data_IF_513842091861
#
_entry.id   IF_513842091861
#
_cell.length_a   1.000
_cell.length_b   1.000
_cell.length_c   1.000
_cell.angle_alpha   90.00
_cell.angle_beta   90.00
_cell.angle_gamma   90.00
#
_symmetry.space_group_name_H-M   'P 1'
#
loop_
_entity.id
_entity.type
_entity.pdbx_description
1 polymer ?
#
# COMPACT_ATOMS: atom_id res chain seq x y z
N UNK A 1 -8.42 21.00 -8.03
CA UNK A 1 -8.89 20.30 -8.74
C UNK A 1 -8.67 18.50 -8.59
N UNK A 2 -9.72 17.80 -8.53
CA UNK A 2 -10.43 16.40 -9.05
C UNK A 2 -10.61 16.09 -10.24
N UNK A 3 -10.04 14.72 -10.17
CA UNK A 3 -9.85 13.69 -11.45
C UNK A 3 -10.45 12.62 -11.29
N UNK A 4 -11.53 12.03 -11.87
CA UNK A 4 -11.58 10.99 -11.86
C UNK A 4 -10.88 9.77 -12.36
N UNK A 5 -9.75 9.05 -12.08
CA UNK A 5 -9.02 8.17 -12.63
C UNK A 5 -9.25 6.94 -13.07
N UNK A 6 -10.44 5.75 -12.33
CA UNK A 6 -10.77 5.12 -12.49
C UNK A 6 -12.31 4.91 -12.18
N UNK A 7 -13.04 4.44 -13.04
CA UNK A 7 -14.76 4.68 -12.49
C UNK A 7 -15.25 2.99 -13.01
N UNK A 8 -16.13 2.44 -12.05
CA UNK A 8 -16.85 1.29 -11.47
C UNK A 8 -17.78 1.40 -12.55
N UNK A 9 -17.52 -0.15 -13.85
CA UNK A 9 -18.84 -0.03 -14.75
C UNK A 9 -17.87 0.43 -15.98
N UNK A 10 -16.73 0.72 -16.24
CA UNK A 10 -16.01 1.11 -17.42
C UNK A 10 -15.51 -0.03 -18.29
N UNK A 11 -14.13 -0.32 -17.76
CA UNK A 11 -13.32 -1.40 -17.93
C UNK A 11 -13.69 -2.39 -17.10
N UNK A 12 -13.54 -2.22 -16.03
CA UNK A 12 -13.80 -3.34 -15.10
C UNK A 12 -14.89 -2.90 -14.19
N UNK A 13 -16.02 -3.97 -13.56
CA UNK A 13 -17.20 -3.63 -12.53
C UNK A 13 -16.69 -2.82 -11.49
N UNK A 14 -15.11 -3.00 -11.17
CA UNK A 14 -15.26 -2.59 -9.83
C UNK A 14 -12.99 -2.44 -9.77
N UNK A 15 -12.86 -1.48 -9.50
CA UNK A 15 -11.24 -0.66 -9.33
C UNK A 15 -11.01 -0.32 -7.72
N UNK A 16 -10.12 -1.04 -7.24
CA UNK A 16 -9.90 -1.07 -5.72
C UNK A 16 -8.54 -0.87 -5.60
N UNK A 17 -7.31 -0.67 -4.51
CA UNK A 17 -6.23 -0.82 -4.14
C UNK A 17 -5.32 0.32 -4.71
N UNK A 18 -5.60 1.47 -4.78
CA UNK A 18 -5.11 2.34 -5.18
C UNK A 18 -3.62 2.62 -4.99
N UNK A 19 -2.67 2.85 -6.20
CA UNK A 19 -1.26 2.82 -5.47
C UNK A 19 -0.89 4.35 -6.77
N UNK A 20 0.31 5.06 -6.37
CA UNK A 20 0.58 6.04 -7.56
C UNK A 20 2.02 6.46 -6.98
N UNK A 21 2.68 6.44 -8.08
CA UNK A 21 4.15 7.44 -8.02
C UNK A 21 4.09 8.55 -9.44
N UNK A 22 4.69 9.08 -9.41
CA UNK A 22 5.83 10.07 -10.21
C UNK A 22 7.17 9.73 -10.85
N UNK A 23 6.95 9.36 -12.37
CA UNK A 23 8.31 9.12 -12.72
C UNK A 23 9.28 10.23 -13.04
N UNK A 24 10.60 9.90 -13.42
CA UNK A 24 11.70 11.51 -13.33
C UNK A 24 11.15 12.27 -14.76
N UNK A 25 10.36 11.58 -15.56
CA UNK A 25 9.55 13.14 -16.58
C UNK A 25 8.56 13.42 -16.19
N UNK A 26 8.07 13.53 -14.65
CA UNK A 26 7.37 14.41 -13.91
C UNK A 26 5.48 12.54 -14.59
N UNK A 27 5.72 12.16 -14.93
CA UNK A 27 4.59 11.61 -15.59
C UNK A 27 3.88 11.02 -14.37
N UNK A 28 2.60 10.54 -13.55
CA UNK A 28 1.98 9.80 -12.63
C UNK A 28 1.86 8.89 -13.35
N UNK A 29 1.84 7.94 -12.87
CA UNK A 29 1.97 6.29 -12.94
C UNK A 29 0.62 5.82 -11.98
N UNK A 30 -0.76 5.77 -11.76
CA UNK A 30 -1.93 5.62 -11.34
C UNK A 30 -2.00 3.46 -11.23
N UNK A 31 -2.05 2.80 -10.09
CA UNK A 31 -2.24 1.85 -10.76
C UNK A 31 -3.67 1.59 -9.39
N UNK A 32 -4.25 0.24 -9.85
CA UNK A 32 -5.50 -0.21 -9.09
C UNK A 32 -5.67 -1.48 -9.20
N UNK A 33 -6.37 -2.69 -8.90
CA UNK A 33 -6.98 -3.77 -9.33
C UNK A 33 -7.99 -3.26 -9.77
N UNK A 34 -8.06 -4.47 -10.94
CA UNK A 34 -9.05 -4.45 -11.95
C UNK A 34 -10.15 -5.60 -11.50
N UNK A 35 -11.19 -5.47 -11.15
CA UNK A 35 -11.76 -6.68 -9.98
C UNK A 35 -13.34 -7.04 -10.85
N UNK A 36 -13.32 -8.44 -11.47
CA UNK A 36 -14.28 -8.80 -11.92
C UNK A 36 -16.27 -8.92 -10.74
N UNK A 37 -15.54 -8.64 -9.55
CA UNK A 37 -16.37 -8.60 -8.75
C UNK A 37 -16.02 -7.96 -7.37
N UNK A 38 -16.70 -7.44 -6.67
CA UNK A 38 -16.35 -6.53 -5.64
C UNK A 38 -15.75 -7.25 -4.09
N UNK A 39 -15.63 -8.82 -4.77
CA UNK A 39 -14.81 -9.52 -3.83
C UNK A 39 -12.99 -9.60 -3.82
N UNK A 40 -12.52 -9.75 -2.78
CA UNK A 40 -10.67 -9.58 -2.72
C UNK A 40 -10.53 -10.66 -3.67
N UNK A 41 -11.44 -11.33 -3.99
CA UNK A 41 -10.62 -12.91 -4.54
C UNK A 41 -12.00 -13.36 -6.16
N UNK A 42 -10.76 -13.69 -6.83
CA UNK A 42 -11.27 -14.05 -8.51
C UNK A 42 -10.19 -13.54 -9.56
N UNK A 43 -11.13 -13.27 -10.68
CA UNK A 43 -10.55 -12.84 -11.54
C UNK A 43 -10.28 -11.06 -11.32
N UNK A 44 -8.66 -10.87 -10.96
CA UNK A 44 -8.00 -9.57 -10.74
C UNK A 44 -6.96 -9.25 -11.23
N UNK A 45 -6.92 -7.87 -11.88
CA UNK A 45 -5.68 -7.48 -12.75
C UNK A 45 -5.51 -6.37 -12.04
N UNK A 46 -3.95 -6.55 -11.94
CA UNK A 46 -3.48 -5.06 -11.79
C UNK A 46 -3.30 -4.02 -13.10
N UNK A 47 -3.70 -3.06 -12.72
CA UNK A 47 -4.21 -1.70 -14.29
C UNK A 47 -3.44 -0.45 -13.81
N UNK A 48 -3.10 0.12 -14.83
CA UNK A 48 -2.57 1.14 -14.44
C UNK A 48 -3.17 2.15 -15.41
N UNK A 49 -3.24 3.47 -15.36
CA UNK A 49 -3.21 5.12 -16.03
C UNK A 49 -2.55 5.96 -15.82
N UNK A 50 -1.87 6.52 -16.81
CA UNK A 50 -0.67 7.38 -16.74
C UNK A 50 -1.31 9.24 -17.07
N UNK A 51 -0.65 9.96 -16.61
CA UNK A 51 -0.93 11.66 -16.59
C UNK A 51 0.21 12.19 -16.79
N UNK A 52 0.25 12.75 -18.18
CA UNK A 52 1.47 13.43 -18.58
C UNK A 52 1.61 15.38 -17.88
N UNK A 53 0.40 15.51 -17.54
CA UNK A 53 -0.23 17.18 -17.27
C UNK A 53 -0.58 17.09 -15.80
N UNK A 54 0.38 16.61 -15.13
CA UNK A 54 0.22 16.66 -13.62
C UNK A 54 -1.08 15.90 -13.07
N UNK A 55 -1.78 15.14 -13.68
CA UNK A 55 -2.75 14.58 -13.05
C UNK A 55 -4.51 15.02 -13.52
N UNK A 56 -4.26 15.72 -14.65
CA UNK A 56 -5.34 17.00 -14.79
C UNK A 56 -6.17 16.13 -16.02
N UNK A 57 -5.42 15.08 -16.49
CA UNK A 57 -6.46 14.12 -17.65
C UNK A 57 -5.58 12.99 -17.50
N UNK A 58 -5.87 11.72 -17.84
CA UNK A 58 -5.13 10.42 -17.64
C UNK A 58 -5.55 9.64 -19.28
N UNK A 59 -4.58 8.82 -19.75
CA UNK A 59 -4.49 8.43 -20.76
C UNK A 59 -5.54 6.71 -20.60
N UNK A 60 -5.40 6.39 -21.06
CA UNK A 60 -6.11 5.00 -21.78
C UNK A 60 -5.59 4.16 -20.65
N UNK A 61 -6.67 3.04 -20.30
CA UNK A 61 -6.42 1.99 -18.99
C UNK A 61 -5.47 0.72 -20.12
N UNK A 62 -4.38 0.73 -19.20
CA UNK A 62 -3.31 -0.51 -19.27
C UNK A 62 -3.06 -1.38 -18.50
N UNK A 63 -3.46 -2.62 -19.27
CA UNK A 63 -3.31 -4.56 -17.74
C UNK A 63 -2.03 -4.40 -17.57
N UNK A 64 -1.04 -4.14 -16.52
CA UNK A 64 0.51 -4.40 -16.19
C UNK A 64 0.74 -5.76 -15.71
N UNK A 65 -0.92 -6.43 -14.81
CA UNK A 65 -0.50 -8.06 -14.17
C UNK A 65 -1.67 -8.53 -14.67
N UNK A 66 -1.87 -9.94 -15.39
CA UNK A 66 -2.69 -10.64 -15.76
C UNK A 66 -2.56 -12.17 -15.51
N UNK A 67 -3.27 -12.75 -15.20
CA UNK A 67 -3.01 -14.19 -14.06
C UNK A 67 -3.99 -14.87 -14.49
N UNK A 68 -4.63 -14.80 -15.76
CA UNK A 68 -6.37 -15.44 -16.32
C UNK A 68 -7.11 -15.18 -15.58
N UNK A 69 -7.47 -16.45 -15.11
CA UNK A 69 -8.86 -16.17 -13.79
C UNK A 69 -8.25 -16.29 -12.34
N UNK A 70 -7.17 -16.27 -12.06
CA UNK A 70 -6.33 -15.73 -10.87
C UNK A 70 -6.48 -14.65 -10.04
N UNK A 71 -6.20 -14.05 -8.85
CA UNK A 71 -6.32 -12.99 -8.47
C UNK A 71 -4.66 -12.40 -8.44
N UNK A 72 -4.21 -11.28 -9.55
CA UNK A 72 -3.37 -10.43 -8.98
C UNK A 72 -3.73 -9.29 -8.06
N UNK A 73 -2.90 -8.81 -7.43
CA UNK A 73 -3.16 -7.52 -6.10
C UNK A 73 -2.12 -7.01 -6.01
N UNK A 74 -2.66 -5.72 -4.75
CA UNK A 74 -1.79 -5.33 -3.87
C UNK A 74 -0.55 -4.49 -4.70
N UNK A 75 -0.71 -3.62 -5.59
CA UNK A 75 -0.32 -3.22 -5.76
C UNK A 75 1.17 -2.03 -5.35
N UNK A 76 2.35 -2.08 -5.57
CA UNK A 76 3.57 -1.61 -4.50
C UNK A 76 4.43 -1.33 -5.35
N UNK A 77 4.06 -0.14 -6.76
CA UNK A 77 5.31 0.94 -7.15
C UNK A 77 6.51 1.37 -6.62
N UNK A 78 7.62 1.37 -6.82
CA UNK A 78 8.46 2.16 -6.36
C UNK A 78 9.54 2.79 -7.67
N UNK A 79 10.03 4.02 -7.66
CA UNK A 79 10.79 4.82 -8.67
C UNK A 79 12.07 4.77 -8.28
N UNK A 80 13.38 4.47 -9.17
CA UNK A 80 14.37 4.11 -8.77
C UNK A 80 15.42 5.41 -9.08
N UNK A 81 16.48 6.06 -8.43
CA UNK A 81 16.97 7.22 -9.33
C UNK A 81 17.69 7.15 -11.24
N UNK A 82 16.96 5.78 -11.44
CA UNK A 82 17.49 5.68 -12.95
C UNK A 82 16.74 5.82 -13.75
N UNK A 83 14.81 6.03 -13.14
CA UNK A 83 13.95 6.68 -14.01
C UNK A 83 12.70 5.11 -13.73
N UNK A 84 13.75 3.80 -13.79
CA UNK A 84 13.19 2.70 -13.91
C UNK A 84 12.05 2.40 -12.56
N UNK A 85 10.56 2.05 -12.51
CA UNK A 85 9.74 1.79 -12.29
C UNK A 85 9.82 0.41 -12.12
N UNK A 86 9.41 0.26 -10.43
CA UNK A 86 9.44 -1.65 -10.04
C UNK A 86 8.48 -1.54 -9.47
N UNK A 87 7.37 -2.47 -9.63
CA UNK A 87 6.15 -2.66 -9.26
C UNK A 87 6.19 -4.04 -8.73
N UNK A 88 5.56 -4.34 -7.33
CA UNK A 88 5.74 -5.59 -6.86
C UNK A 88 4.21 -6.09 -6.83
N UNK A 89 3.97 -7.00 -7.18
CA UNK A 89 2.39 -7.32 -6.72
C UNK A 89 2.38 -9.27 -5.94
N UNK A 90 0.69 -9.23 -5.62
CA UNK A 90 0.59 -10.40 -5.37
C UNK A 90 -0.16 -11.13 -6.14
N UNK A 91 0.49 -13.00 -5.85
CA UNK A 91 -1.06 -13.25 -6.61
C UNK A 91 -1.57 -15.12 -5.97
N UNK A 92 -2.75 -15.10 -6.37
CA UNK A 92 -2.84 -16.27 -5.57
C UNK A 92 -4.37 -16.97 -6.77
N UNK A 93 -4.53 -18.02 -6.40
CA UNK A 93 -5.88 -18.90 -7.07
C UNK A 93 -6.75 -18.08 -7.04
N UNK A 94 -7.35 -18.30 -8.26
CA UNK A 94 -8.96 -17.08 -8.00
C UNK A 94 -9.90 -17.37 -7.61
N UNK A 95 -10.29 -18.70 -7.21
CA UNK A 95 -10.89 -19.62 -6.53
C UNK A 95 -10.71 -19.83 -4.49
N UNK A 96 -9.33 -19.18 -4.26
CA UNK A 96 -9.09 -19.44 -3.16
C UNK A 96 -8.70 -17.92 -2.34
N UNK A 97 -10.03 -17.62 -1.02
CA UNK A 97 -9.85 -16.62 -0.54
C UNK A 97 -9.01 -16.55 0.30
N UNK A 98 -8.87 -15.09 1.25
CA UNK A 98 -7.81 -14.79 2.21
C UNK A 98 -8.11 -15.95 3.67
N UNK A 99 -9.43 -16.22 3.39
CA UNK A 99 -9.70 -17.44 4.58
C UNK A 99 -9.01 -18.72 4.36
N UNK A 100 -9.09 -19.31 3.45
CA UNK A 100 -8.86 -20.62 3.15
C UNK A 100 -7.36 -20.20 3.02
N UNK A 101 -6.79 -19.54 2.17
CA UNK A 101 -5.39 -19.49 2.72
C UNK A 101 -4.64 -19.41 3.68
N UNK A 102 -5.34 -18.32 4.74
CA UNK A 102 -4.92 -18.11 6.01
C UNK A 102 -4.52 -19.77 6.97
N UNK A 103 -5.89 -20.36 6.62
CA UNK A 103 -6.37 -21.65 7.46
C UNK A 103 -5.35 -23.05 6.64
N UNK A 104 -5.05 -22.63 5.84
CA UNK A 104 -3.91 -23.62 4.64
C UNK A 104 -4.32 -24.50 4.14
N UNK A 105 -5.80 -24.25 3.53
CA UNK A 105 -6.82 -25.14 2.79
C UNK A 105 -6.43 -24.51 1.54
N UNK A 106 -5.96 -23.71 0.69
CA UNK A 106 -5.50 -23.35 -0.12
C UNK A 106 -3.86 -23.31 -0.12
N UNK A 107 -3.51 -22.96 -1.48
CA UNK A 107 -1.89 -22.92 -1.56
C UNK A 107 -1.77 -21.19 -1.16
N UNK A 108 -0.47 -21.22 -0.62
CA UNK A 108 -0.04 -19.52 -0.04
C UNK A 108 0.64 -18.53 -1.43
N UNK A 109 -0.18 -17.20 -0.98
CA UNK A 109 0.00 -15.88 -1.91
C UNK A 109 1.20 -16.01 -2.67
N UNK A 110 1.72 -15.57 -3.47
CA UNK A 110 2.96 -15.89 -4.10
C UNK A 110 3.05 -14.09 -4.27
N UNK A 111 5.04 -13.50 -5.04
CA UNK A 111 5.11 -12.12 -5.02
C UNK A 111 5.83 -12.32 -6.52
N UNK A 112 5.08 -11.10 -6.87
CA UNK A 112 5.76 -10.90 -8.51
C UNK A 112 6.47 -9.68 -8.56
N UNK A 113 6.97 -9.20 -9.58
CA UNK A 113 8.11 -8.01 -10.02
C UNK A 113 8.10 -7.75 -11.24
N UNK A 114 7.36 -6.77 -11.57
CA UNK A 114 7.89 -6.19 -13.12
C UNK A 114 8.08 -4.57 -12.86
N UNK A 115 8.83 -4.65 -14.26
CA UNK A 115 9.70 -3.23 -14.25
C UNK A 115 9.18 -2.23 -15.39
N UNK A 116 9.25 -1.30 -15.38
CA UNK A 116 8.79 -0.30 -16.90
C UNK A 116 9.93 0.53 -16.67
N UNK A 117 11.10 1.22 -17.83
CA UNK A 117 11.94 1.68 -18.11
C UNK A 117 11.91 2.88 -19.11
N UNK A 118 10.36 3.22 -18.97
CA UNK A 118 9.75 4.27 -19.99
C UNK A 118 8.45 4.94 -19.65
N UNK A 119 8.68 5.19 -18.23
CA UNK A 119 7.76 5.72 -17.36
C UNK A 119 6.54 5.49 -17.09
N UNK A 120 6.22 4.35 -17.24
CA UNK A 120 4.68 3.33 -17.16
C UNK A 120 4.42 3.11 -18.57
N UNK A 121 5.54 3.34 -19.45
CA UNK A 121 4.08 2.94 -20.84
C UNK A 121 4.04 1.50 -21.56
N UNK A 122 5.28 0.48 -20.85
CA UNK A 122 5.42 -0.73 -21.06
C UNK A 122 5.72 -1.23 -19.64
N UNK A 123 5.48 -2.75 -19.78
CA UNK A 123 6.21 -3.20 -18.38
C UNK A 123 6.86 -4.60 -18.72
N UNK A 124 7.54 -4.88 -18.34
CA UNK A 124 8.21 -6.86 -18.21
C UNK A 124 7.40 -7.90 -17.55
N UNK A 125 7.94 -8.23 -18.42
CA UNK A 125 7.01 -9.91 -17.77
C UNK A 125 6.78 -9.92 -16.24
N UNK A 126 6.19 -10.71 -15.42
CA UNK A 126 5.94 -10.88 -14.39
C UNK A 126 7.07 -11.50 -13.87
N UNK A 127 8.64 -11.59 -13.30
CA UNK A 127 9.22 -12.99 -12.22
C UNK A 127 8.58 -13.13 -11.13
N UNK A 128 8.86 -13.85 -10.46
CA UNK A 128 8.23 -14.82 -9.30
C UNK A 128 9.65 -14.32 -8.21
N UNK A 129 9.72 -13.61 -7.35
CA UNK A 129 10.50 -13.77 -6.07
C UNK A 129 10.20 -13.74 -5.23
N UNK A 130 8.78 -14.92 -5.12
CA UNK A 130 8.53 -15.42 -3.47
C UNK A 130 9.31 -16.04 -2.93
N UNK A 131 10.57 -16.86 -3.22
CA UNK A 131 11.34 -17.44 -2.04
C UNK A 131 12.18 -16.65 -2.10
N UNK A 132 12.49 -15.29 -2.37
CA UNK A 132 13.36 -14.15 -1.72
C UNK A 132 13.18 -13.55 -0.71
N UNK A 133 11.35 -13.22 -1.19
CA UNK A 133 10.94 -12.21 0.11
C UNK A 133 9.63 -12.87 1.03
N UNK A 134 9.52 -14.16 1.03
CA UNK A 134 8.67 -14.72 2.05
C UNK A 134 8.85 -15.88 2.28
N UNK A 135 8.67 -16.29 3.63
CA UNK A 135 9.25 -17.06 4.43
C UNK A 135 8.46 -18.47 4.32
N UNK A 136 8.67 -19.92 4.13
CA UNK A 136 7.92 -21.30 3.97
C UNK A 136 6.40 -21.47 4.84
N UNK A 137 6.82 -20.72 6.03
CA UNK A 137 5.50 -20.99 6.70
C UNK A 137 4.44 -19.86 6.39
N UNK A 138 4.97 -18.87 5.95
CA UNK A 138 3.86 -17.65 5.95
C UNK A 138 2.55 -18.30 4.95
N UNK A 139 1.46 -17.65 4.99
CA UNK A 139 0.56 -17.74 4.18
C UNK A 139 0.07 -17.25 3.12
N UNK A 140 -0.95 -16.37 3.96
CA UNK A 140 -1.32 -14.99 3.36
C UNK A 140 0.07 -14.10 2.89
N UNK A 141 -0.27 -13.07 2.07
CA UNK A 141 1.03 -12.59 2.13
C UNK A 141 0.09 -11.13 1.27
N UNK A 142 1.03 -9.81 1.66
CA UNK A 142 0.15 -8.56 1.15
C UNK A 142 1.38 -7.43 0.94
N UNK A 143 2.13 -7.53 -0.50
CA UNK A 143 2.84 -5.90 -0.70
C UNK A 143 2.31 -4.82 -0.50
N UNK A 144 2.68 -3.92 0.65
CA UNK A 144 1.53 -2.48 1.10
C UNK A 144 0.66 -2.90 1.14
N UNK A 145 -0.38 -2.32 0.81
CA UNK A 145 -0.76 -1.37 -0.59
C UNK A 145 0.19 0.15 -1.02
N UNK A 146 0.34 0.49 -1.91
CA UNK A 146 0.19 2.35 -1.69
C UNK A 146 1.93 2.23 -2.42
N UNK A 147 2.85 2.57 -1.82
CA UNK A 147 3.91 2.97 -2.35
C UNK A 147 5.31 2.12 -1.66
N UNK A 148 6.18 2.23 -1.93
CA UNK A 148 7.38 2.01 -1.46
C UNK A 148 8.39 3.09 -1.66
N UNK A 149 9.83 2.97 -1.12
CA UNK A 149 10.88 4.30 -1.30
C UNK A 149 11.71 3.57 -1.55
N UNK A 150 12.80 4.68 -2.26
CA UNK A 150 14.15 4.40 -2.05
C UNK A 150 15.02 5.50 -1.16
N UNK A 151 15.53 5.04 0.06
CA UNK A 151 16.16 5.94 0.89
C UNK A 151 17.20 6.56 0.35
N UNK A 152 17.86 7.69 1.07
CA UNK A 152 19.10 8.05 1.11
C UNK A 152 20.33 7.56 0.67
N UNK A 153 20.15 5.82 1.34
CA UNK A 153 21.65 5.38 1.00
C UNK A 153 21.51 4.54 -0.17
N UNK A 154 20.13 4.67 -1.30
CA UNK A 154 19.80 3.73 -2.28
C UNK A 154 18.93 2.65 -2.25
N UNK A 155 18.83 2.35 -0.55
CA UNK A 155 18.32 1.16 -0.63
C UNK A 155 16.49 1.12 -0.74
N UNK A 156 16.37 0.18 -1.60
CA UNK A 156 14.70 0.46 -2.00
C UNK A 156 13.93 -0.69 -0.87
N UNK A 157 12.90 0.27 -0.23
CA UNK A 157 12.14 -0.51 0.71
C UNK A 157 10.76 -0.23 0.54
N UNK A 158 10.02 -1.65 0.67
CA UNK A 158 8.91 -1.77 0.27
C UNK A 158 7.83 -2.44 1.96
N UNK A 159 6.89 -1.82 2.43
CA UNK A 159 6.46 -2.08 3.60
C UNK A 159 5.46 -3.68 3.17
N UNK A 160 5.13 -4.71 3.90
CA UNK A 160 4.27 -5.79 3.76
C UNK A 160 3.55 -6.38 5.09
N UNK A 161 2.93 -7.03 4.52
CA UNK A 161 1.97 -8.05 5.56
C UNK A 161 2.23 -9.71 4.95
N UNK A 162 2.10 -10.72 6.01
CA UNK A 162 1.33 -12.51 6.40
C UNK A 162 0.65 -12.65 7.45
N UNK A 163 0.50 -13.82 6.40
CA UNK A 163 -0.17 -14.61 8.12
C UNK A 163 0.67 -15.78 8.44
N UNK A 164 0.80 -16.05 9.42
CA UNK A 164 1.08 -17.13 10.65
C UNK A 164 0.67 -18.73 10.49
N UNK A 165 0.79 -19.77 10.34
CA UNK A 165 -0.29 -20.73 10.55
C UNK A 165 -0.25 -20.75 11.95
N UNK A 166 -1.62 -20.90 12.06
CA UNK A 166 -2.20 -21.19 13.40
C UNK A 166 -1.11 -22.15 14.70
N UNK A 167 -1.27 -21.84 16.16
CA UNK A 167 -1.38 -23.03 17.24
C UNK A 167 -1.92 -24.11 16.58
N UNK A 168 -1.88 -25.40 17.31
CA UNK A 168 -3.13 -26.06 17.15
C UNK A 168 -3.84 -25.96 17.63
N UNK A 169 -5.42 -26.64 17.41
CA UNK A 169 -6.43 -25.71 17.75
C UNK A 169 -7.77 -24.59 17.31
N UNK A 170 -6.69 -24.57 16.70
CA UNK A 170 -7.18 -22.66 16.03
C UNK A 170 -7.33 -23.03 14.96
N UNK A 171 -8.33 -22.42 14.14
CA UNK A 171 -8.70 -22.13 12.37
C UNK A 171 -8.14 -21.38 11.73
N UNK A 172 -7.28 -20.65 12.18
CA UNK A 172 -5.90 -19.67 11.50
C UNK A 172 -6.14 -18.68 11.27
N UNK A 173 -7.55 -18.31 11.44
CA UNK A 173 -8.51 -17.05 10.43
C UNK A 173 -8.63 -15.29 11.57
N UNK A 174 -8.10 -15.77 12.82
CA UNK A 174 -8.46 -15.25 13.69
C UNK A 174 -7.30 -13.76 13.25
N UNK A 175 -7.62 -12.39 13.27
CA UNK A 175 -6.67 -11.47 12.67
C UNK A 175 -5.08 -11.22 13.82
N UNK A 176 -5.41 -11.60 14.85
CA UNK A 176 -4.24 -12.46 15.53
C UNK A 176 -3.29 -12.99 14.74
N UNK A 177 -3.23 -13.35 13.77
CA UNK A 177 -2.33 -14.50 12.85
C UNK A 177 -1.68 -13.51 12.05
N UNK A 178 -2.06 -12.87 11.93
CA UNK A 178 -1.32 -11.37 10.86
C UNK A 178 0.19 -11.02 11.62
N UNK A 179 1.00 -10.46 10.68
CA UNK A 179 1.97 -9.88 11.09
C UNK A 179 2.57 -8.80 9.95
N UNK A 180 3.36 -8.01 10.49
CA UNK A 180 4.53 -6.78 9.44
C UNK A 180 5.76 -7.24 9.42
N UNK A 181 5.92 -7.16 8.02
CA UNK A 181 7.49 -7.32 7.80
C UNK A 181 7.63 -6.19 6.76
N UNK A 182 9.06 -5.88 6.00
CA UNK A 182 8.97 -5.44 4.87
C UNK A 182 10.19 -6.41 4.30
N UNK A 183 10.65 -5.85 2.81
CA UNK A 183 11.26 -6.19 1.87
C UNK A 183 11.81 -5.42 1.43
N UNK A 184 13.45 -5.53 0.83
CA UNK A 184 14.14 -4.29 0.04
C UNK A 184 15.19 -5.11 -0.64
N UNK A 185 15.92 -3.75 -1.12
CA UNK A 185 17.29 -4.11 -1.99
C UNK A 185 18.04 -3.26 -1.96
N UNK A 186 19.44 -3.47 -2.18
CA UNK A 186 20.49 -3.08 -2.26
C UNK A 186 20.73 -2.71 -3.67
N UNK A 187 20.57 -3.27 -4.25
CA UNK A 187 21.05 -3.30 -5.81
C UNK A 187 20.14 -3.48 -7.53
N UNK A 188 19.49 -1.97 -7.24
CA UNK A 188 18.46 -1.58 -7.52
C UNK A 188 17.20 -2.60 -8.03
N UNK A 189 16.83 -3.37 -6.94
CA UNK A 189 15.56 -4.51 -7.51
C UNK A 189 16.23 -5.67 -7.94
N UNK A 190 17.33 -5.95 -8.08
CA UNK A 190 18.10 -7.10 -8.70
C UNK A 190 17.81 -8.42 -8.00
N UNK A 191 18.37 -8.58 -6.40
CA UNK A 191 18.01 -9.40 -5.50
C UNK A 191 17.34 -8.56 -4.67
N UNK A 192 16.02 -9.80 -3.91
CA UNK A 192 15.16 -8.88 -2.61
C UNK A 192 16.08 -9.76 -1.24
N UNK A 193 15.40 -9.25 -0.22
CA UNK A 193 15.13 -9.72 0.81
C UNK A 193 14.28 -9.23 1.83
N UNK A 194 14.40 -10.24 2.75
CA UNK A 194 13.06 -9.65 3.98
C UNK A 194 13.63 -9.18 4.91
N UNK A 195 13.61 -7.83 5.74
CA UNK A 195 13.50 -7.19 6.64
C UNK A 195 13.30 -7.32 7.22
N UNK A 196 13.13 -6.70 8.57
CA UNK A 196 11.99 -6.81 9.90
C UNK A 196 11.07 -7.95 9.97
N UNK A 197 10.50 -8.95 10.14
CA UNK A 197 9.65 -9.40 11.16
C UNK A 197 8.87 -9.25 12.31
N UNK A 198 7.38 -8.71 12.18
CA UNK A 198 7.05 -8.62 13.49
C UNK A 198 5.38 -8.85 13.34
N UNK A 199 5.05 -9.73 14.60
CA UNK A 199 4.01 -10.22 14.80
C UNK A 199 3.87 -10.21 16.46
N UNK A 200 2.00 -9.68 16.51
CA UNK A 200 2.01 -9.78 17.99
C UNK A 200 0.76 -11.12 18.09
N UNK A 201 0.26 -12.21 18.71
CA UNK A 201 -0.24 -13.35 18.53
C UNK A 201 -0.57 -12.84 19.91
N UNK A 202 -0.57 -12.24 20.79
CA UNK A 202 -1.28 -11.57 21.22
C UNK A 202 -2.82 -10.83 21.45
N UNK A 203 -2.44 -10.47 19.84
CA UNK A 203 -4.19 -9.30 19.59
C UNK A 203 -3.69 -8.46 19.59
N UNK A 204 -2.59 -8.12 20.46
CA UNK A 204 -2.92 -6.29 21.06
C UNK A 204 -2.96 -5.03 19.84
N UNK A 205 -1.80 -5.61 18.68
CA UNK A 205 -1.99 -4.91 17.61
C UNK A 205 -1.81 -6.09 16.51
N UNK A 206 -2.62 -6.02 15.65
CA UNK A 206 -2.44 -7.19 14.03
C UNK A 206 -1.93 -6.62 13.15
N UNK A 207 -0.41 -6.56 12.96
CA UNK A 207 -0.44 -5.33 11.56
C UNK A 207 -0.38 -6.13 10.64
N UNK A 208 -1.07 -5.61 10.09
CA UNK A 208 -1.23 -5.43 8.27
C UNK A 208 -0.73 -4.62 7.42
N UNK A 209 -1.75 -4.26 6.40
CA UNK A 209 -1.00 -3.35 5.38
C UNK A 209 -0.56 -1.84 5.66
N UNK A 210 1.32 -1.94 5.27
CA UNK A 210 1.91 -1.15 5.76
C UNK A 210 2.40 -0.05 4.92
N UNK A 211 2.84 1.08 5.14
CA UNK A 211 2.81 2.32 4.35
C UNK A 211 4.53 2.86 5.12
N UNK A 212 5.32 3.72 4.52
CA UNK A 212 6.49 3.99 5.30
C UNK A 212 7.44 5.23 4.95
N UNK A 213 8.08 5.69 5.43
CA UNK A 213 8.94 6.59 5.02
C UNK A 213 10.29 7.31 5.52
N UNK A 214 11.00 7.94 5.33
CA UNK A 214 12.17 7.91 5.60
C UNK A 214 12.13 9.55 6.31
N UNK A 215 12.80 9.85 7.65
CA UNK A 215 12.61 10.28 8.61
C UNK A 215 14.20 11.46 8.37
N UNK A 216 14.29 12.65 8.51
CA UNK A 216 15.66 13.42 8.01
C UNK A 216 17.32 12.84 8.78
N UNK A 217 16.88 12.33 9.85
CA UNK A 217 17.67 11.18 10.74
C UNK A 217 18.37 9.84 9.80
N UNK A 218 17.68 9.67 9.28
CA UNK A 218 17.72 8.22 8.09
C UNK A 218 16.87 7.18 8.81
N UNK A 219 16.11 7.45 10.07
CA UNK A 219 15.07 6.44 10.35
C UNK A 219 14.27 6.05 9.31
N UNK A 220 13.65 4.69 9.09
CA UNK A 220 12.13 4.52 8.80
C UNK A 220 11.73 4.88 9.64
N UNK A 221 10.25 5.55 9.70
CA UNK A 221 8.96 5.46 10.29
C UNK A 221 8.17 4.34 9.09
N UNK A 222 7.36 3.48 9.89
CA UNK A 222 6.51 2.79 9.65
C UNK A 222 5.06 3.52 10.31
N UNK A 223 3.61 3.16 9.37
CA UNK A 223 2.87 2.85 9.60
C UNK A 223 1.72 1.87 9.19
N UNK A 224 0.96 0.91 9.86
CA UNK A 224 0.26 -0.24 10.35
C UNK A 224 -0.71 -0.19 9.87
N UNK A 225 -1.78 -0.81 9.85
CA UNK A 225 -3.34 -1.45 9.59
C UNK A 225 -3.31 -1.87 11.18
N UNK A 226 -3.82 -1.87 11.89
CA UNK A 226 -4.07 -2.44 12.87
C UNK A 226 -5.25 -3.26 12.91
N UNK A 227 -5.61 -4.59 12.34
CA UNK A 227 -6.54 -5.08 12.14
C UNK A 227 -7.30 -5.56 12.79
N UNK A 228 -8.07 -5.07 14.11
CA UNK A 228 -9.20 -5.63 14.82
C UNK A 228 -8.22 -6.16 16.11
N UNK A 229 -7.02 -5.01 16.14
CA UNK A 229 -6.47 -4.73 17.20
C UNK A 229 -7.17 -4.60 19.04
N UNK A 230 -6.59 -5.19 19.96
CA UNK A 230 -7.34 -4.45 21.32
C UNK A 230 -6.99 -3.01 21.72
N UNK A 231 -5.79 -2.82 20.93
CA UNK A 231 -5.20 -1.44 21.52
C UNK A 231 -5.87 -0.43 20.68
N UNK A 232 -5.32 0.76 21.54
CA UNK A 232 -6.22 2.11 21.20
C UNK A 232 -6.08 2.27 19.97
N UNK A 233 -7.39 2.87 18.95
CA UNK A 233 -7.70 2.84 17.35
C UNK A 233 -7.28 1.65 16.82
N UNK A 234 -7.11 2.07 15.05
CA UNK A 234 -6.59 1.13 13.98
C UNK A 234 -5.50 1.26 13.31
N UNK A 235 -4.39 1.96 13.91
CA UNK A 235 -3.01 2.23 13.60
C UNK A 235 -2.17 1.93 14.24
N UNK A 236 -0.96 1.33 13.86
CA UNK A 236 0.16 1.30 14.61
C UNK A 236 1.46 2.12 14.07
N UNK A 237 2.40 2.22 14.56
CA UNK A 237 4.10 2.48 14.02
C UNK A 237 4.92 1.67 14.78
N UNK A 238 5.96 1.67 13.74
CA UNK A 238 7.26 1.11 14.21
C UNK A 238 8.42 1.95 14.05
N UNK A 239 9.70 2.06 14.30
CA UNK A 239 10.52 2.74 13.48
C UNK A 239 12.09 1.27 13.24
N UNK A 240 12.74 2.19 12.24
CA UNK A 240 14.29 1.26 12.04
C UNK A 240 15.56 2.22 11.70
N UNK A 241 16.20 2.20 12.46
CA UNK A 241 17.43 2.51 12.16
C UNK A 241 18.56 2.18 10.80
N UNK A 242 18.18 0.65 10.86
CA UNK A 242 19.16 0.22 10.03
C UNK A 242 18.64 -0.14 8.36
N UNK A 243 17.68 0.73 7.71
CA UNK A 243 17.09 0.51 6.55
C UNK A 243 16.03 -0.37 6.12
N UNK A 244 15.43 -0.80 7.53
CA UNK A 244 14.22 -1.73 7.99
C UNK A 244 14.42 -3.45 8.34
N UNK A 245 15.78 -3.47 8.74
CA UNK A 245 16.28 -4.59 8.42
C UNK A 245 15.80 -5.10 10.19
N UNK A 246 15.77 -3.94 11.23
CA UNK A 246 15.23 -4.76 12.52
C UNK A 246 14.59 -3.33 12.60
N UNK A 247 13.33 -3.21 13.53
CA UNK A 247 12.59 -2.65 14.40
C UNK A 247 13.32 -2.30 15.82
N UNK A 248 13.54 -1.12 15.74
CA UNK A 248 13.61 -0.10 17.55
C UNK A 248 12.97 -1.19 18.36
N UNK A 249 11.73 -0.90 18.24
CA UNK A 249 10.74 -1.51 19.42
C UNK A 249 9.61 -2.38 18.10
N UNK A 250 8.35 -3.13 18.82
CA UNK A 250 7.68 -3.92 17.66
C UNK A 250 7.17 -2.61 17.92
N UNK A 251 5.82 -3.56 16.95
CA UNK A 251 4.88 -1.74 16.36
C UNK A 251 3.83 -1.54 17.90
N UNK A 252 3.65 -0.40 18.24
CA UNK A 252 2.79 0.28 18.79
C UNK A 252 1.23 0.66 18.46
N UNK A 253 0.18 0.75 19.11
CA UNK A 253 -0.73 1.16 18.96
C UNK A 253 -0.48 3.32 18.34
N UNK A 254 -1.15 3.33 17.86
CA UNK A 254 -0.73 5.07 17.28
C UNK A 254 -2.15 5.65 17.16
N UNK A 255 -1.78 5.73 18.57
CA UNK A 255 -3.47 6.36 19.50
C UNK A 255 -3.80 8.31 19.21
N UNK A 256 -3.24 8.57 18.55
CA UNK A 256 -3.51 10.13 17.92
C UNK A 256 -4.34 9.67 16.49
N UNK A 257 -4.13 8.59 16.05
CA UNK A 257 -4.74 8.85 14.76
C UNK A 257 -5.95 7.50 14.87
N UNK A 258 -7.05 8.45 14.84
CA UNK A 258 -8.63 7.70 15.00
C UNK A 258 -9.22 7.50 13.34
N UNK A 259 -9.39 6.03 13.07
CA UNK A 259 -9.56 6.08 11.79
C UNK A 259 -10.39 4.78 11.35
N UNK A 260 -11.48 4.48 10.73
CA UNK A 260 -11.74 2.81 10.04
C UNK A 260 -10.79 1.86 10.23
N UNK A 261 -11.02 0.35 10.06
CA UNK A 261 -10.19 -0.17 9.79
C UNK A 261 -9.77 -0.74 8.66
N UNK A 262 -8.55 0.01 7.56
CA UNK A 262 -8.47 0.47 6.55
C UNK A 262 -6.67 0.56 6.20
N UNK A 263 -5.95 0.76 5.23
CA UNK A 263 -4.92 1.09 4.54
C UNK A 263 -5.00 2.70 4.86
N UNK A 264 -4.10 3.21 4.63
CA UNK A 264 -3.25 4.10 4.99
C UNK A 264 -2.03 4.55 3.92
N UNK A 265 -1.95 6.07 3.72
CA UNK A 265 -0.68 6.36 3.34
C UNK A 265 0.07 7.30 3.83
N UNK A 266 1.59 7.46 3.90
CA UNK A 266 2.68 8.22 5.03
C UNK A 266 3.29 8.60 3.51
N UNK A 267 3.65 9.88 3.42
CA UNK A 267 4.64 10.76 2.59
C UNK A 267 5.48 11.22 3.32
N UNK A 268 6.83 11.33 3.35
CA UNK A 268 7.24 12.41 4.34
C UNK A 268 7.59 13.70 3.05
N UNK A 269 7.72 14.92 3.21
CA UNK A 269 7.90 16.09 2.60
C UNK A 269 9.48 17.01 2.92
N UNK A 270 9.95 17.61 2.27
CA UNK A 270 11.02 18.45 2.16
C UNK A 270 11.04 19.13 3.77
N UNK A 271 12.02 18.81 4.14
CA UNK A 271 12.23 19.50 5.69
C UNK A 271 11.39 18.32 6.99
N UNK A 272 11.08 16.86 6.38
CA UNK A 272 11.24 16.74 7.55
C UNK A 272 9.25 16.11 7.98
N UNK A 273 8.52 16.80 7.81
CA UNK A 273 7.15 17.05 8.12
C UNK A 273 6.99 15.61 7.43
N UNK A 274 5.86 14.84 8.25
CA UNK A 274 5.20 13.71 7.54
C UNK A 274 3.77 14.41 7.16
N UNK A 275 3.26 13.88 5.91
CA UNK A 275 1.53 13.59 5.76
C UNK A 275 1.47 12.17 5.46
N UNK A 276 0.26 11.92 6.20
CA UNK A 276 -1.09 11.06 6.23
C UNK A 276 -1.94 11.22 5.83
N UNK A 277 -2.57 9.87 4.80
CA UNK A 277 -3.77 10.15 4.12
C UNK A 277 -4.69 8.75 4.52
N UNK A 278 -6.24 9.37 4.58
CA UNK A 278 -6.59 8.04 5.24
C UNK A 278 -8.39 8.81 5.44
N UNK A 279 -9.64 7.80 5.67
CA UNK A 279 -10.79 8.25 6.18
C UNK A 279 -10.54 9.05 7.42
N UNK A 280 -10.96 10.11 7.97
CA UNK A 280 -10.80 11.00 9.53
C UNK A 280 -12.47 10.11 10.11
N UNK A 281 -13.17 10.03 9.80
CA UNK A 281 -14.24 8.64 10.41
C UNK A 281 -14.00 8.05 11.19
N UNK A 282 -14.57 7.61 12.59
CA UNK A 282 -13.88 7.09 13.36
C UNK A 282 -14.15 5.97 13.16
N UNK A 283 -14.62 5.23 12.41
CA UNK A 283 -15.45 3.55 11.95
C UNK A 283 -15.67 3.55 10.91
N UNK A 284 -16.61 4.24 9.88
CA UNK A 284 -16.69 3.86 8.45
C UNK A 284 -15.75 4.71 7.67
N UNK A 285 -15.65 3.89 6.53
CA UNK A 285 -14.82 4.41 5.65
C UNK A 285 -15.37 5.78 4.92
N UNK A 286 -15.30 6.63 5.06
CA UNK A 286 -15.69 7.87 4.70
C UNK A 286 -14.57 8.78 5.68
N UNK A 287 -15.13 10.24 4.52
CA UNK A 287 -14.16 11.48 4.53
C UNK A 287 -12.84 11.16 4.89
N UNK A 288 -11.91 11.69 3.30
CA UNK A 288 -10.95 11.74 3.12
C UNK A 288 -10.69 12.66 4.00
N UNK A 289 -9.51 12.21 4.53
CA UNK A 289 -8.73 13.62 5.26
C UNK A 289 -7.32 13.02 5.56
N UNK A 290 -6.60 14.90 5.80
CA UNK A 290 -5.30 14.60 6.16
C UNK A 290 -5.09 14.78 7.50
N UNK A 291 -3.29 14.14 7.70
CA UNK A 291 -2.71 14.50 9.38
C UNK A 291 -1.72 14.95 9.18
N UNK A 292 -1.29 15.84 9.66
CA UNK A 292 0.50 16.33 9.48
C UNK A 292 0.85 15.63 10.87
N UNK A 293 2.43 15.22 10.66
CA UNK A 293 3.49 15.32 12.05
C UNK A 293 4.72 15.96 11.78
N UNK A 294 4.77 16.72 13.01
CA UNK A 294 6.08 17.65 12.78
C UNK A 294 7.15 16.83 13.78
N UNK A 295 6.71 15.84 14.31
CA UNK A 295 7.39 15.22 15.47
C UNK A 295 8.76 13.86 14.74
N UNK A 296 8.49 13.41 13.94
CA UNK A 296 9.15 12.29 13.25
C UNK A 296 7.86 11.38 13.75
N UNK A 297 6.62 11.57 13.22
CA UNK A 297 5.04 10.48 13.67
C UNK A 297 5.03 10.02 15.00
N UNK A 298 5.39 10.76 15.55
CA UNK A 298 5.13 10.57 17.18
C UNK A 298 3.66 11.23 17.52
N UNK A 299 3.32 12.16 17.24
CA UNK A 299 1.91 12.68 16.94
C UNK A 299 1.31 12.95 15.82
N UNK A 300 0.46 12.82 15.52
CA UNK A 300 -0.69 13.31 14.26
C UNK A 300 -1.64 14.45 14.89
N UNK A 301 -1.56 15.27 14.10
CA UNK A 301 -2.18 17.00 14.02
C UNK A 301 -3.50 16.53 12.78
N UNK A 302 -4.58 16.55 13.06
CA UNK A 302 -5.79 16.81 11.88
C UNK A 302 -5.27 17.81 11.34
N UNK A 303 -5.32 18.03 9.66
CA UNK A 303 -4.96 19.09 9.39
C UNK A 303 -6.28 19.59 8.22
N UNK A 304 -6.99 18.87 8.00
CA UNK A 304 -8.19 19.25 6.66
C UNK A 304 -8.98 18.04 6.39
N UNK A 305 -10.34 18.22 6.05
CA UNK A 305 -10.97 17.20 5.17
C UNK A 305 -10.39 17.49 3.53
N UNK A 306 -9.98 16.59 2.67
CA UNK A 306 -10.02 16.42 1.56
C UNK A 306 -11.19 16.20 0.93
N UNK A 307 -12.42 15.12 1.54
CA UNK A 307 -14.21 14.68 0.64
C UNK A 307 -14.74 14.71 2.29
N UNK A 308 -16.04 15.09 1.99
CA UNK A 308 -17.13 14.56 3.10
C UNK A 308 -17.47 13.08 2.71
N UNK A 309 -17.49 12.90 1.35
CA UNK A 309 -18.28 11.39 0.99
C UNK A 309 -17.41 9.89 1.55
N UNK A 310 -18.27 8.94 1.10
CA UNK A 310 -17.38 7.66 1.40
C UNK A 310 -16.05 7.99 0.46
N UNK A 311 -15.09 7.19 1.89
CA UNK A 311 -13.78 7.20 1.39
C UNK A 311 -13.18 6.18 1.54
N UNK A 312 -12.07 5.49 1.14
CA UNK A 312 -11.21 4.19 1.78
C UNK A 312 -9.76 4.64 1.61
N UNK A 313 -8.91 3.36 0.80
CA UNK A 313 -7.66 3.34 0.26
C UNK A 313 -7.33 4.54 -0.16
N UNK A 314 -6.05 4.91 -0.47
CA UNK A 314 -5.46 6.23 -0.65
C UNK A 314 -3.94 5.81 -0.73
N UNK A 315 -3.17 6.55 -1.50
CA UNK A 315 -1.74 7.18 -1.20
C UNK A 315 -1.41 8.34 -1.85
N UNK A 316 -0.35 8.76 -1.69
CA UNK A 316 0.49 9.95 -1.89
C UNK A 316 1.46 10.17 -2.43
N UNK A 317 1.55 10.96 -3.16
CA UNK A 317 3.08 11.56 -4.31
C UNK A 317 3.28 12.66 -4.11
N UNK A 318 5.07 13.13 -4.16
CA UNK A 318 5.25 14.64 -4.16
C UNK A 318 5.26 14.79 -5.71
N UNK A 319 4.79 15.79 -5.99
CA UNK A 319 4.29 16.65 -7.23
C UNK A 319 5.45 17.43 -7.49
N UNK A 320 6.28 18.04 -6.39
CA UNK A 320 7.47 19.02 -6.56
C UNK A 320 6.56 20.29 -6.29
N UNK A 321 7.27 21.47 -6.89
CA UNK A 321 6.43 22.58 -6.81
C UNK A 321 4.90 22.60 -6.71
N UNK A 322 4.24 22.10 -7.67
CA UNK A 322 2.66 22.13 -7.49
C UNK A 322 2.27 21.13 -6.50
N UNK A 323 2.80 21.02 -5.05
CA UNK A 323 2.73 20.56 -3.92
C UNK A 323 2.97 18.84 -3.74
N UNK A 324 1.32 18.01 -3.64
CA UNK A 324 0.96 16.97 -3.47
C UNK A 324 -0.05 16.52 -3.90
N UNK A 325 0.06 15.41 -4.57
CA UNK A 325 -0.88 14.29 -5.15
C UNK A 325 -1.49 13.22 -4.13
N UNK A 326 -3.21 13.14 -4.16
CA UNK A 326 -3.78 12.30 -3.54
C UNK A 326 -4.47 11.63 -4.78
N UNK A 327 -4.11 10.09 -4.28
CA UNK A 327 -5.16 9.02 -5.21
C UNK A 327 -5.78 8.09 -4.25
N UNK A 328 -7.34 8.23 -4.10
CA UNK A 328 -7.96 7.68 -3.44
C UNK A 328 -9.52 7.12 -3.95
N UNK A 329 -9.67 6.05 -3.05
CA UNK A 329 -11.45 5.19 -3.35
C UNK A 329 -12.34 6.10 -2.65
N UNK A 330 -13.24 6.61 -3.21
CA UNK A 330 -14.20 7.36 -3.26
C UNK A 330 -15.40 7.15 -4.23
N UNK A 331 -16.88 8.00 -3.71
CA UNK A 331 -17.91 7.40 -4.38
C UNK A 331 -19.00 8.51 -3.94
N UNK A 332 -20.30 8.71 -4.23
CA UNK A 332 -21.82 8.92 -3.99
C UNK A 332 -21.95 8.43 -2.86
N UNK A 333 -22.07 6.87 -3.14
CA UNK A 333 -22.91 5.94 -2.27
C UNK A 333 -21.81 4.84 -1.32
N UNK A 334 -21.05 4.94 -2.27
CA UNK A 334 -19.94 3.85 -2.33
C UNK A 334 -18.73 4.27 -2.21
N UNK A 335 -17.36 4.02 -1.03
CA UNK A 335 -16.57 4.53 -1.65
C UNK A 335 -15.61 3.66 -2.82
N UNK A 336 -16.69 2.45 -3.44
CA UNK A 336 -15.81 1.66 -4.72
C UNK A 336 -16.16 2.06 -5.68
N UNK A 337 -17.15 3.49 -5.49
CA UNK A 337 -17.76 3.45 -7.27
C UNK A 337 -16.70 4.39 -8.20
N UNK A 338 -15.62 4.76 -7.44
CA UNK A 338 -14.14 5.20 -8.56
C UNK A 338 -12.81 5.25 -7.29
N UNK A 339 -11.90 5.83 -8.21
CA UNK A 339 -10.98 5.84 -7.28
C UNK A 339 -10.42 7.76 -8.39
N UNK A 340 -10.31 8.69 -7.48
CA UNK A 340 -10.15 10.01 -7.62
C UNK A 340 -8.97 10.59 -6.84
N UNK A 341 -7.85 11.41 -8.10
CA UNK A 341 -7.03 11.97 -7.81
C UNK A 341 -6.70 13.59 -7.67
N UNK A 342 -6.39 14.16 -7.12
CA UNK A 342 -6.86 15.59 -6.42
C UNK A 342 -5.53 16.15 -5.82
N UNK A 343 -4.94 16.98 -6.58
CA UNK A 343 -3.66 18.10 -5.93
C UNK A 343 -4.07 18.99 -4.73
N UNK A 344 -3.30 18.94 -3.90
CA UNK A 344 -3.01 19.64 -2.93
C UNK A 344 -2.27 20.65 -2.81
N UNK A 345 -2.43 21.42 -2.68
CA UNK A 345 -1.55 22.79 -2.88
C UNK A 345 -1.10 23.61 -1.40
N UNK A 346 -0.05 23.77 -1.47
CA UNK A 346 0.32 24.87 -0.21
C UNK A 346 0.22 23.80 1.58
N UNK A 347 0.37 22.31 1.33
CA UNK A 347 0.53 21.01 2.56
C UNK A 347 2.19 21.67 2.61
#
# INVERSE_FOLDING_TARGET
MATVVFAAGTDYPVFRIPAIVRAQDGTLVAFAEGRQAISDTGNIDVVCRRSSDGGQSWGPLQVVTNHGDDTAGNPAPVVLPSGRILLLTCRNAGAATEHEIMRGTAAPRRVYLQRSDDSGATWSAPAEITAAVKQPAWRWYATGPGHGIVTASGRIVVGASHSRPPAAGDTGSDPKHYGGHCVYSDDQGANWRIGFTSSNPNGYVNENETTLAELPDGRLYFNCRDRGGTGPGNRADAYSRDGGQTLEVSYRAQATIVTADVQASVLALPGGRLLYSGPSHLTDRAAMGLRVSEDAGQTWQFLRHVSGVPAAYSDLVHLGDAGVGLLYETGNWSPYDRITFTTLPGI
#
